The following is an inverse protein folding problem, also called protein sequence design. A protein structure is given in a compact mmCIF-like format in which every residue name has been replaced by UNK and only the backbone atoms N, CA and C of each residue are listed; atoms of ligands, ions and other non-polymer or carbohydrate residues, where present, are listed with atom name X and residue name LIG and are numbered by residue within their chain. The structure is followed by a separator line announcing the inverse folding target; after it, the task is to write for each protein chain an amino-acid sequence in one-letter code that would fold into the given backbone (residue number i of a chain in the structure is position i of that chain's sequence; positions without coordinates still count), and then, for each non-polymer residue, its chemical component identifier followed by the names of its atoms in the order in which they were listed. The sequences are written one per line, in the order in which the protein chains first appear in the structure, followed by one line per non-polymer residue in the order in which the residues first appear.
data_IF_105080946900
#
_entry.id   IF_105080946900
#
_cell.length_a   1.000
_cell.length_b   1.000
_cell.length_c   1.000
_cell.angle_alpha   90.00
_cell.angle_beta   90.00
_cell.angle_gamma   90.00
#
_symmetry.space_group_name_H-M   'P 1'
#
loop_
_entity.id
_entity.type
_entity.pdbx_description
1 polymer ?
#
# COMPACT_ATOMS: atom_id res chain seq x y z
N UNK A 1 -31.31 -6.62 -20.42
CA UNK A 1 -30.28 -5.93 -19.37
C UNK A 1 -28.89 -5.71 -19.29
N UNK A 2 -28.70 -4.35 -19.48
CA UNK A 2 -27.47 -3.72 -19.54
C UNK A 2 -26.59 -3.90 -18.44
N UNK A 3 -25.40 -5.14 -18.30
CA UNK A 3 -24.46 -4.82 -17.53
C UNK A 3 -23.76 -3.37 -17.99
N UNK A 4 -23.87 -2.35 -17.08
CA UNK A 4 -23.05 -1.55 -17.16
C UNK A 4 -21.80 -2.05 -16.00
N UNK A 5 -20.55 -1.68 -17.07
CA UNK A 5 -19.23 -1.94 -16.45
C UNK A 5 -19.46 -0.42 -15.65
N UNK A 6 -19.00 -1.01 -14.24
CA UNK A 6 -18.81 0.54 -13.58
C UNK A 6 -17.36 0.66 -14.00
N UNK A 7 -17.43 1.53 -14.33
CA UNK A 7 -15.79 2.30 -14.93
C UNK A 7 -14.97 2.36 -13.50
N UNK A 8 -13.99 1.70 -13.94
CA UNK A 8 -13.05 1.66 -12.83
C UNK A 8 -12.65 3.21 -12.48
N UNK A 9 -12.22 4.11 -11.61
CA UNK A 9 -11.84 4.96 -11.51
C UNK A 9 -9.98 4.95 -12.12
N UNK A 10 -9.51 6.02 -12.90
CA UNK A 10 -8.18 5.80 -13.29
C UNK A 10 -6.93 5.63 -11.92
N UNK A 11 -7.31 6.09 -10.76
CA UNK A 11 -6.38 5.85 -9.60
C UNK A 11 -6.48 4.30 -10.05
N UNK A 12 -7.85 3.82 -9.83
CA UNK A 12 -7.42 2.04 -9.48
C UNK A 12 -6.84 1.47 -10.42
N UNK A 13 -7.59 2.35 -11.66
CA UNK A 13 -6.16 1.42 -13.05
C UNK A 13 -5.28 1.38 -12.97
N UNK A 14 -4.10 2.51 -12.52
CA UNK A 14 -3.00 2.20 -12.35
C UNK A 14 -2.24 1.80 -11.62
N UNK A 15 -2.73 1.56 -10.15
CA UNK A 15 -2.56 0.81 -9.15
C UNK A 15 -1.47 -0.72 -9.80
N UNK A 16 -1.89 -1.82 -10.41
CA UNK A 16 -1.00 -2.85 -11.67
C UNK A 16 0.83 -1.94 -11.65
N UNK A 17 0.53 -0.75 -11.57
CA UNK A 17 2.16 -0.29 -12.18
C UNK A 17 2.62 0.83 -11.23
N UNK A 18 1.80 0.14 -10.05
CA UNK A 18 2.92 1.38 -9.19
C UNK A 18 4.37 0.78 -8.73
N UNK A 19 5.51 1.50 -8.53
CA UNK A 19 6.42 1.38 -8.29
C UNK A 19 7.60 2.13 -8.96
N UNK A 20 8.65 1.90 -8.45
CA UNK A 20 9.76 3.13 -9.09
C UNK A 20 10.82 2.30 -10.00
N UNK A 21 10.43 3.16 -11.70
CA UNK A 21 11.04 2.60 -13.00
C UNK A 21 12.20 3.58 -13.19
N UNK A 22 13.31 2.71 -13.49
CA UNK A 22 14.48 3.61 -14.02
C UNK A 22 14.47 3.64 -15.74
N UNK A 23 14.56 4.71 -15.72
CA UNK A 23 14.24 5.01 -17.05
C UNK A 23 15.88 5.46 -18.19
N UNK A 24 15.84 4.53 -19.12
CA UNK A 24 17.15 4.40 -20.26
C UNK A 24 17.53 6.34 -20.78
N UNK A 25 17.00 7.16 -20.25
CA UNK A 25 17.08 8.49 -21.05
C UNK A 25 18.04 9.67 -20.59
N UNK A 26 18.71 8.86 -19.87
CA UNK A 26 19.76 10.03 -19.30
C UNK A 26 19.98 9.02 -17.44
N UNK A 27 21.52 9.32 -17.28
CA UNK A 27 21.85 8.44 -15.63
C UNK A 27 21.45 9.74 -14.38
N UNK A 28 20.15 8.39 -13.87
CA UNK A 28 19.64 8.93 -12.69
C UNK A 28 18.01 9.13 -13.16
N UNK A 29 17.95 9.27 -14.12
CA UNK A 29 16.14 9.66 -15.21
C UNK A 29 15.46 8.57 -14.49
N UNK A 30 14.52 8.56 -13.73
CA UNK A 30 13.11 7.72 -13.18
C UNK A 30 11.70 8.56 -13.39
N UNK A 31 10.57 7.15 -12.92
CA UNK A 31 9.41 7.64 -13.03
C UNK A 31 9.30 6.87 -11.71
N UNK A 32 8.13 7.48 -10.93
CA UNK A 32 7.72 6.92 -9.63
C UNK A 32 6.36 7.11 -10.36
N UNK A 33 5.35 5.99 -9.99
CA UNK A 33 4.08 5.41 -9.80
C UNK A 33 3.87 5.26 -8.39
N UNK A 34 2.96 5.87 -7.62
CA UNK A 34 2.54 6.07 -6.57
C UNK A 34 1.23 6.01 -6.06
N UNK A 35 0.60 5.01 -5.64
CA UNK A 35 -0.59 4.74 -5.43
C UNK A 35 -1.23 4.22 -4.03
N UNK A 36 -2.69 5.08 -3.57
CA UNK A 36 -2.92 4.78 -2.49
C UNK A 36 -4.33 4.31 -2.39
N UNK A 37 -5.27 3.68 -1.57
CA UNK A 37 -6.23 3.82 -1.31
C UNK A 37 -7.02 4.13 -0.04
N UNK A 38 -7.81 5.14 0.21
CA UNK A 38 -8.93 5.64 1.41
C UNK A 38 -9.95 5.10 1.68
N UNK A 39 -9.75 4.28 2.69
CA UNK A 39 -11.14 3.42 2.81
C UNK A 39 -12.43 4.15 4.05
N UNK A 40 -13.43 4.16 4.14
CA UNK A 40 -13.78 4.64 5.36
C UNK A 40 -14.96 3.43 5.52
N UNK A 41 -15.16 3.32 6.60
CA UNK A 41 -16.58 2.83 7.13
C UNK A 41 -17.61 3.06 7.58
N UNK A 42 -18.59 3.10 6.71
CA UNK A 42 -19.87 3.87 7.26
C UNK A 42 -19.92 3.70 8.79
N UNK A 43 -20.36 4.68 9.83
CA UNK A 43 -21.01 4.83 11.03
C UNK A 43 -22.41 3.70 11.59
N UNK A 44 -23.05 3.60 10.54
CA UNK A 44 -24.13 2.93 10.08
C UNK A 44 -23.92 1.54 9.89
N UNK A 45 -22.71 1.12 10.27
CA UNK A 45 -22.28 -0.51 10.40
C UNK A 45 -22.83 -1.37 9.04
N UNK A 46 -21.45 -1.21 8.11
CA UNK A 46 -21.41 -2.90 6.90
C UNK A 46 -20.90 -1.91 5.65
N UNK A 47 -21.02 -0.73 5.40
CA UNK A 47 -20.53 -0.66 3.68
C UNK A 47 -19.19 0.32 4.04
N UNK A 48 -17.94 -0.52 3.77
CA UNK A 48 -16.56 0.15 3.23
C UNK A 48 -16.75 0.51 1.76
N UNK A 49 -16.32 2.48 1.71
CA UNK A 49 -16.43 2.71 0.96
C UNK A 49 -14.51 3.22 0.48
N UNK A 50 -13.68 2.83 -0.60
CA UNK A 50 -12.59 3.39 -0.77
C UNK A 50 -12.31 4.58 -1.84
N UNK A 51 -11.64 5.11 -1.92
CA UNK A 51 -11.18 6.54 -3.04
C UNK A 51 -9.96 5.82 -3.48
N UNK A 52 -9.66 5.98 -4.79
CA UNK A 52 -8.67 5.65 -5.06
C UNK A 52 -7.58 6.71 -5.66
N UNK A 53 -6.22 6.94 -4.87
CA UNK A 53 -5.45 8.30 -5.47
C UNK A 53 -4.33 7.40 -6.59
N UNK A 54 -3.63 8.53 -7.01
CA UNK A 54 -2.39 8.05 -7.73
C UNK A 54 -1.60 9.33 -8.25
N UNK A 55 -0.12 9.47 -8.24
CA UNK A 55 0.65 10.59 -8.37
C UNK A 55 1.38 9.57 -9.19
N UNK A 56 2.07 10.48 -9.92
CA UNK A 56 3.29 10.37 -10.94
C UNK A 56 4.62 11.48 -10.52
N UNK A 57 5.51 11.37 -10.00
CA UNK A 57 6.94 11.75 -10.14
C UNK A 57 8.19 11.04 -11.17
N UNK A 58 8.40 12.23 -11.51
CA UNK A 58 8.97 12.13 -12.64
C UNK A 58 10.10 12.97 -12.76
N UNK A 59 11.27 12.34 -12.82
CA UNK A 59 12.25 13.01 -12.67
C UNK A 59 13.56 12.62 -14.09
N UNK A 60 13.21 13.75 -15.02
CA UNK A 60 13.60 13.35 -16.68
C UNK A 60 15.13 13.63 -16.94
N UNK A 61 15.79 14.26 -16.04
CA UNK A 61 17.61 14.12 -16.13
C UNK A 61 18.40 13.45 -14.97
N UNK A 62 17.16 12.97 -13.75
CA UNK A 62 18.23 12.74 -12.82
C UNK A 62 18.67 13.19 -11.82
N UNK A 63 18.08 14.86 -11.69
CA UNK A 63 18.29 15.79 -10.86
C UNK A 63 17.53 16.47 -10.06
N UNK A 64 16.14 16.72 -11.34
CA UNK A 64 15.33 18.01 -10.94
C UNK A 64 14.20 16.57 -11.21
N UNK A 65 12.54 16.45 -10.02
CA UNK A 65 11.67 15.98 -10.60
C UNK A 65 10.68 16.57 -9.94
N UNK A 66 9.56 16.64 -10.83
CA UNK A 66 8.41 17.26 -10.67
C UNK A 66 6.77 15.81 -10.46
N UNK A 67 5.90 16.70 -9.71
CA UNK A 67 5.28 15.93 -8.63
C UNK A 67 3.73 16.06 -9.78
N UNK A 68 3.22 15.38 -10.32
CA UNK A 68 1.85 15.47 -11.20
C UNK A 68 0.81 14.21 -10.18
N UNK A 69 0.01 14.76 -10.01
CA UNK A 69 -1.51 14.10 -9.43
C UNK A 69 -2.04 13.88 -9.89
N UNK A 70 -2.87 12.09 -10.64
CA UNK A 70 -3.74 12.24 -11.04
C UNK A 70 -5.09 13.07 -11.32
N UNK A 71 -5.45 13.85 -12.37
CA UNK A 71 -6.18 14.74 -12.96
C UNK A 71 -5.93 15.69 -13.81
N UNK A 72 -5.98 16.78 -13.27
CA UNK A 72 -6.35 17.86 -14.79
C UNK A 72 -4.39 18.07 -15.10
N UNK A 73 -4.67 17.72 -16.00
CA UNK A 73 -2.91 17.63 -17.16
C UNK A 73 -2.00 16.35 -16.64
N UNK A 74 -2.53 15.55 -15.73
CA UNK A 74 -1.89 14.26 -15.95
C UNK A 74 -3.34 12.86 -15.99
N UNK A 75 -3.68 12.57 -16.98
CA UNK A 75 -4.51 11.34 -17.13
C UNK A 75 -3.35 9.82 -17.64
N UNK A 76 -4.61 8.80 -17.01
CA UNK A 76 -4.11 7.43 -16.82
C UNK A 76 -5.53 6.88 -17.74
N UNK A 77 -4.92 6.42 -19.01
CA UNK A 77 -6.33 5.38 -19.89
C UNK A 77 -6.08 4.06 -20.36
N UNK A 78 -6.79 3.08 -20.32
CA UNK A 78 -6.08 1.73 -20.83
C UNK A 78 -4.84 1.51 -20.38
N UNK A 79 -3.92 1.80 -20.91
CA UNK A 79 -2.36 1.60 -20.08
C UNK A 79 -1.19 2.88 -20.37
N UNK A 80 -1.69 3.74 -20.70
CA UNK A 80 -1.26 5.23 -21.00
C UNK A 80 -1.40 6.02 -20.04
N UNK A 81 -0.29 6.86 -19.84
CA UNK A 81 -0.38 7.85 -19.24
C UNK A 81 -0.09 8.77 -20.04
N UNK A 82 -0.90 10.17 -19.94
CA UNK A 82 -0.37 11.16 -20.43
C UNK A 82 -0.11 12.48 -19.00
N UNK A 83 0.97 13.59 -19.69
CA UNK A 83 1.34 14.45 -18.67
C UNK A 83 1.48 15.52 -19.69
N UNK A 84 0.63 16.65 -19.28
CA UNK A 84 0.83 17.95 -20.51
C UNK A 84 0.36 18.97 -19.18
N UNK A 85 1.62 19.27 -18.42
CA UNK A 85 1.61 20.51 -17.56
C UNK A 85 2.82 21.12 -17.46
N UNK A 86 2.44 22.63 -17.76
CA UNK A 86 4.07 23.05 -18.29
C UNK A 86 4.57 23.08 -19.47
N UNK A 87 5.87 22.72 -19.06
CA UNK A 87 7.06 22.57 -19.88
C UNK A 87 6.86 21.03 -20.34
N UNK A 88 6.41 20.05 -19.18
CA UNK A 88 6.28 18.75 -19.29
C UNK A 88 5.41 18.00 -20.38
N UNK A 89 5.75 17.12 -21.00
CA UNK A 89 5.06 16.82 -22.22
C UNK A 89 5.59 15.30 -21.80
N UNK A 90 4.62 14.21 -21.51
CA UNK A 90 4.91 13.13 -21.66
C UNK A 90 3.58 12.03 -21.83
N UNK A 91 3.78 11.38 -23.19
CA UNK A 91 3.46 9.73 -23.17
C UNK A 91 3.72 8.71 -23.11
N UNK A 92 3.69 8.07 -22.13
CA UNK A 92 4.45 6.63 -21.20
C UNK A 92 3.13 5.50 -21.74
N UNK A 93 3.46 4.47 -22.03
CA UNK A 93 2.90 3.02 -21.88
C UNK A 93 3.38 1.91 -21.42
N UNK A 94 2.18 1.87 -20.29
CA UNK A 94 2.33 0.64 -19.12
C UNK A 94 2.44 -0.82 -19.79
N UNK A 95 3.26 -1.69 -19.78
CA UNK A 95 2.66 -2.84 -19.65
C UNK A 95 3.46 -3.84 -18.68
N UNK A 96 2.52 -4.92 -18.27
CA UNK A 96 2.80 -6.07 -17.29
C UNK A 96 3.10 -6.96 -17.59
N UNK A 97 4.40 -8.05 -17.43
CA UNK A 97 4.53 -9.78 -17.62
C UNK A 97 5.03 -10.02 -16.94
N UNK A 98 4.68 -10.97 -16.19
CA UNK A 98 4.68 -11.78 -15.39
C UNK A 98 5.78 -11.31 -14.23
N UNK A 99 5.32 -10.71 -13.59
CA UNK A 99 6.51 -10.14 -12.47
C UNK A 99 7.22 -8.91 -12.39
N UNK A 100 7.34 -8.18 -13.76
CA UNK A 100 7.92 -7.41 -14.11
C UNK A 100 7.02 -5.96 -14.93
N UNK A 101 7.15 -4.75 -14.54
CA UNK A 101 6.50 -3.90 -14.75
C UNK A 101 7.68 -2.73 -15.90
N UNK A 102 7.14 -2.46 -16.80
CA UNK A 102 7.57 -1.90 -18.05
C UNK A 102 6.52 -0.60 -18.35
N UNK A 103 7.58 0.42 -18.94
CA UNK A 103 6.90 1.71 -18.83
C UNK A 103 8.42 2.15 -20.70
N UNK A 104 7.35 2.47 -21.70
CA UNK A 104 8.36 3.21 -22.40
C UNK A 104 7.26 4.15 -23.53
N UNK A 105 7.58 5.32 -24.37
CA UNK A 105 7.32 6.05 -24.75
C UNK A 105 8.12 7.22 -24.74
N UNK A 106 7.51 8.70 -25.07
CA UNK A 106 8.37 9.96 -24.72
C UNK A 106 8.03 11.04 -23.88
N UNK A 107 8.99 11.54 -23.34
CA UNK A 107 9.22 12.80 -22.60
C UNK A 107 10.10 14.15 -23.13
N UNK A 108 8.94 14.88 -23.16
CA UNK A 108 9.74 16.12 -24.38
C UNK A 108 10.26 15.64 -25.56
N UNK A 109 9.38 15.18 -26.28
CA UNK A 109 9.64 14.22 -27.72
C UNK A 109 11.28 13.29 -27.82
N UNK A 110 11.91 13.28 -26.54
CA UNK A 110 12.79 12.16 -26.35
C UNK A 110 12.28 10.53 -25.91
N UNK A 111 12.74 9.80 -26.85
CA UNK A 111 12.13 8.53 -26.71
C UNK A 111 12.97 8.01 -25.16
N UNK A 112 11.81 7.39 -24.16
CA UNK A 112 12.30 6.72 -22.59
C UNK A 112 11.71 5.05 -23.05
N UNK A 113 12.32 4.47 -21.96
CA UNK A 113 12.07 3.07 -21.30
C UNK A 113 12.67 2.92 -20.14
N UNK A 114 11.87 2.14 -19.60
CA UNK A 114 12.06 1.77 -18.09
C UNK A 114 11.84 0.58 -17.56
N UNK A 115 11.93 0.12 -16.21
CA UNK A 115 11.31 -1.24 -15.84
C UNK A 115 11.14 -1.08 -14.71
N UNK A 116 10.57 -1.70 -13.72
CA UNK A 116 10.64 -1.81 -12.34
C UNK A 116 10.38 -3.81 -12.00
N UNK A 117 10.96 -4.12 -10.99
CA UNK A 117 11.26 -5.54 -10.86
C UNK A 117 10.16 -5.50 -9.24
N UNK A 118 9.22 -4.67 -8.71
CA UNK A 118 8.57 -4.18 -8.24
C UNK A 118 7.39 -4.23 -8.60
N UNK A 119 6.34 -5.45 -8.63
CA UNK A 119 4.77 -4.68 -8.62
C UNK A 119 4.01 -4.87 -7.03
N UNK A 120 2.92 -3.93 -7.09
CA UNK A 120 1.80 -3.70 -6.19
C UNK A 120 1.72 -4.98 -5.25
N UNK A 121 1.86 -4.57 -3.96
CA UNK A 121 1.10 -5.55 -2.81
C UNK A 121 0.00 -5.21 -2.64
N UNK A 122 -1.37 -6.16 -3.14
CA UNK A 122 -2.58 -6.27 -2.83
C UNK A 122 -2.77 -6.02 -1.20
N UNK A 123 -3.76 -5.39 -0.77
CA UNK A 123 -4.14 -5.42 0.71
C UNK A 123 -4.45 -6.34 0.89
N UNK A 124 -5.36 -7.53 0.35
CA UNK A 124 -6.06 -8.89 0.63
C UNK A 124 -4.75 -9.86 0.97
N UNK A 125 -3.70 -9.30 0.54
CA UNK A 125 -2.46 -10.46 1.14
C UNK A 125 -2.46 -10.27 2.45
N UNK A 126 -2.66 -8.97 3.49
CA UNK A 126 -2.37 -8.74 4.79
C UNK A 126 -3.80 -9.32 5.64
N UNK A 127 -4.58 -9.85 5.05
CA UNK A 127 -6.05 -10.22 5.63
C UNK A 127 -5.85 -11.49 6.69
N UNK A 128 -5.72 -10.69 7.82
CA UNK A 128 -5.59 -11.79 9.07
C UNK A 128 -5.33 -10.98 10.78
N UNK A 129 -5.47 -11.57 11.63
CA UNK A 129 -5.29 -10.92 12.86
C UNK A 129 -3.88 -11.22 13.31
N UNK A 130 -3.27 -10.08 13.75
CA UNK A 130 -1.89 -9.65 14.18
C UNK A 130 -2.02 -9.48 15.81
N UNK A 131 -1.08 -9.72 16.25
CA UNK A 131 -0.56 -10.03 17.38
C UNK A 131 0.71 -9.17 18.32
N UNK A 132 0.32 -8.54 18.92
CA UNK A 132 1.50 -8.01 20.33
C UNK A 132 1.85 -9.06 21.11
N UNK A 133 3.36 -9.47 21.00
CA UNK A 133 4.00 -9.87 21.72
C UNK A 133 4.20 -9.47 23.09
N UNK A 134 3.64 -9.67 24.42
CA UNK A 134 4.16 -9.19 25.28
C UNK A 134 5.61 -10.13 26.11
N UNK A 135 5.86 -9.64 27.29
CA UNK A 135 7.26 -9.53 28.06
C UNK A 135 7.10 -11.41 28.43
N UNK A 136 7.38 -12.19 28.25
CA UNK A 136 7.95 -13.45 28.74
C UNK A 136 7.65 -13.31 30.06
N UNK A 137 6.72 -14.52 30.50
CA UNK A 137 6.12 -14.97 31.59
C UNK A 137 6.55 -16.16 32.40
N UNK A 138 7.73 -16.44 33.40
CA UNK A 138 7.78 -17.84 33.69
C UNK A 138 6.32 -18.76 34.44
N UNK A 139 5.77 -19.70 33.65
CA UNK A 139 5.07 -20.84 34.51
C UNK A 139 5.76 -22.05 34.71
N UNK A 140 5.70 -22.51 35.69
CA UNK A 140 6.19 -23.59 36.19
C UNK A 140 7.79 -24.34 35.18
N UNK A 141 8.47 -23.11 35.64
CA UNK A 141 10.04 -23.40 34.78
C UNK A 141 9.77 -22.97 33.22
N UNK A 142 8.64 -23.28 32.54
CA UNK A 142 8.92 -22.71 31.03
C UNK A 142 8.60 -21.32 30.80
N UNK A 143 9.14 -20.76 29.73
CA UNK A 143 9.07 -19.35 29.08
C UNK A 143 8.14 -19.50 28.77
N UNK A 144 6.77 -18.73 28.90
CA UNK A 144 5.60 -18.50 27.73
C UNK A 144 5.31 -17.05 27.37
N UNK A 145 5.18 -16.54 26.26
CA UNK A 145 4.75 -15.72 25.55
C UNK A 145 3.82 -15.30 25.22
N UNK A 146 3.16 -14.30 26.28
CA UNK A 146 1.68 -14.10 26.15
C UNK A 146 1.24 -13.24 24.51
N UNK A 147 0.25 -13.27 23.95
CA UNK A 147 0.12 -12.64 22.64
C UNK A 147 -1.62 -12.07 23.02
N UNK A 148 -1.35 -10.46 22.15
CA UNK A 148 -2.72 -9.89 22.44
C UNK A 148 -2.97 -9.25 20.95
N UNK A 149 -4.15 -9.69 20.83
CA UNK A 149 -4.34 -9.38 19.50
C UNK A 149 -4.59 -7.97 19.30
N UNK A 150 -4.05 -7.00 18.23
CA UNK A 150 -4.08 -5.43 18.34
C UNK A 150 -4.39 -4.88 17.16
N UNK A 151 -4.04 -5.99 15.93
CA UNK A 151 -4.91 -5.48 14.56
C UNK A 151 -5.22 -6.62 13.55
N UNK A 152 -6.53 -6.60 13.16
CA UNK A 152 -7.31 -7.41 11.91
C UNK A 152 -7.58 -6.62 10.80
N UNK A 153 -7.25 -7.18 9.93
CA UNK A 153 -7.65 -6.84 8.43
C UNK A 153 -8.41 -8.00 7.95
N UNK A 154 -9.29 -7.36 7.80
CA UNK A 154 -10.50 -8.57 7.12
C UNK A 154 -10.48 -9.09 6.25
N UNK A 155 -11.34 -10.03 5.35
CA UNK A 155 -10.97 -10.51 4.06
C UNK A 155 -11.89 -9.56 2.94
N UNK A 156 -12.98 -8.15 3.89
CA UNK A 156 -13.91 -7.64 2.90
C UNK A 156 -13.00 -6.42 3.20
N UNK A 157 -11.86 -5.98 3.78
CA UNK A 157 -10.99 -5.24 3.89
C UNK A 157 -10.98 -4.12 4.94
N UNK A 158 -12.59 -4.76 5.91
CA UNK A 158 -12.69 -3.57 6.66
C UNK A 158 -11.61 -3.85 8.10
N UNK A 159 -11.68 -3.38 9.01
CA UNK A 159 -9.74 -3.30 9.73
C UNK A 159 -10.75 -3.18 11.40
N UNK A 160 -10.08 -3.87 12.48
CA UNK A 160 -10.24 -3.41 13.36
C UNK A 160 -8.83 -3.58 14.20
N UNK A 161 -8.89 -2.42 15.09
CA UNK A 161 -7.78 -2.39 16.00
C UNK A 161 -7.94 -2.23 17.65
N UNK A 162 -7.27 -2.47 18.56
CA UNK A 162 -7.04 -2.45 19.61
C UNK A 162 -6.65 -1.55 20.54
N UNK A 163 -7.01 -0.28 20.93
CA UNK A 163 -6.09 0.85 21.10
C UNK A 163 -6.07 1.09 22.78
N UNK A 164 -6.33 0.01 23.39
CA UNK A 164 -6.61 -0.27 24.50
C UNK A 164 -5.69 -1.64 25.15
N UNK A 165 -4.95 -2.49 23.88
CA UNK A 165 -4.69 -3.68 24.08
C UNK A 165 -5.50 -4.88 24.25
N UNK A 166 -6.53 -5.00 24.63
CA UNK A 166 -7.90 -5.71 25.43
C UNK A 166 -8.61 -5.73 24.20
N UNK A 167 -9.85 -4.68 23.28
CA UNK A 167 -10.28 -4.86 22.61
C UNK A 167 -10.47 -4.10 21.51
N UNK A 168 -10.78 -5.46 20.49
CA UNK A 168 -10.64 -4.90 18.77
C UNK A 168 -12.07 -4.42 18.59
N UNK A 169 -11.80 -3.18 18.00
CA UNK A 169 -12.92 -2.38 17.64
C UNK A 169 -12.52 -1.85 16.03
N UNK A 170 -13.48 -1.45 15.35
CA UNK A 170 -13.71 -0.49 14.21
C UNK A 170 -12.65 0.06 13.66
N UNK A 171 -12.43 0.19 12.64
CA UNK A 171 -11.30 1.56 12.45
C UNK A 171 -12.47 2.53 11.16
N UNK A 172 -12.41 4.15 11.59
CA UNK A 172 -13.43 4.55 10.85
C UNK A 172 -12.83 4.39 9.64
N UNK A 173 -11.13 5.13 9.67
CA UNK A 173 -10.88 5.38 8.29
C UNK A 173 -8.96 4.55 7.95
N UNK A 174 -9.21 4.31 6.83
CA UNK A 174 -7.49 4.26 7.02
C UNK A 174 -7.23 4.38 5.77
N UNK A 175 -5.62 4.69 5.35
CA UNK A 175 -5.18 4.55 4.09
C UNK A 175 -4.59 2.95 3.74
N UNK A 176 -3.84 2.72 2.28
CA UNK A 176 -2.86 1.71 2.12
C UNK A 176 -2.23 2.23 1.71
N UNK A 177 -0.82 1.92 1.40
CA UNK A 177 -0.07 2.37 0.43
C UNK A 177 0.33 1.19 -0.60
N UNK A 178 0.50 1.34 -1.82
CA UNK A 178 0.62 0.16 -2.26
C UNK A 178 1.97 -0.34 -2.97
N UNK A 179 3.11 0.70 -2.36
CA UNK A 179 4.24 0.69 -3.08
C UNK A 179 5.11 0.49 -2.11
N UNK A 180 4.88 0.60 -0.85
CA UNK A 180 5.15 1.13 0.24
C UNK A 180 4.81 0.15 0.99
N UNK A 181 3.52 -0.40 1.27
CA UNK A 181 2.42 -2.33 1.76
C UNK A 181 2.53 -1.13 3.15
N UNK A 182 2.08 0.30 3.43
CA UNK A 182 2.12 0.86 4.53
C UNK A 182 0.39 0.98 4.60
N UNK A 183 0.10 0.28 6.10
CA UNK A 183 -1.45 0.75 6.54
C UNK A 183 -1.15 1.96 7.24
N UNK A 184 -2.24 3.07 6.96
CA UNK A 184 -2.11 3.82 7.91
C UNK A 184 -3.86 3.81 8.79
N UNK A 185 -3.89 3.88 10.23
CA UNK A 185 -4.93 3.92 10.77
C UNK A 185 -5.59 5.02 10.94
N UNK A 186 -6.92 5.74 10.91
CA UNK A 186 -7.02 7.41 11.03
C UNK A 186 -8.15 7.08 12.24
N UNK A 187 -8.01 6.87 13.66
CA UNK A 187 -8.69 6.05 14.49
C UNK A 187 -9.92 7.52 15.34
N UNK A 188 -9.53 8.62 15.21
CA UNK A 188 -10.66 9.55 15.29
C UNK A 188 -11.09 10.09 13.89
N UNK A 189 -12.58 9.95 13.66
CA UNK A 189 -13.18 10.43 12.30
C UNK A 189 -13.11 11.75 11.75
N UNK A 190 -12.69 12.24 13.16
CA UNK A 190 -12.66 14.23 12.94
C UNK A 190 -11.71 14.75 13.01
N UNK A 191 -10.82 13.60 13.36
CA UNK A 191 -9.23 14.28 12.82
C UNK A 191 -8.35 14.42 11.32
N UNK A 192 -7.77 15.57 11.50
CA UNK A 192 -6.72 15.58 10.16
C UNK A 192 -6.27 14.10 9.73
N UNK A 193 -6.27 14.29 8.04
CA UNK A 193 -5.91 12.67 6.81
C UNK A 193 -4.82 12.34 7.62
N UNK A 194 -4.00 12.49 8.76
CA UNK A 194 -3.02 12.15 9.16
C UNK A 194 -2.86 11.19 10.00
N UNK A 195 -2.54 9.97 9.57
CA UNK A 195 -2.73 8.51 10.31
C UNK A 195 -2.24 8.91 12.07
N UNK A 196 -2.99 8.14 13.04
CA UNK A 196 -2.71 8.13 14.01
C UNK A 196 -1.53 7.31 14.03
N UNK A 197 -1.46 6.08 13.68
CA UNK A 197 -1.08 4.80 13.66
C UNK A 197 -0.59 4.30 12.08
N UNK A 198 1.11 4.29 11.96
CA UNK A 198 1.21 3.17 10.79
C UNK A 198 2.02 1.92 11.15
N UNK A 199 1.44 1.12 10.21
CA UNK A 199 2.13 -0.06 10.03
C UNK A 199 2.77 0.09 8.86
N UNK A 200 4.22 -0.87 8.45
CA UNK A 200 4.53 -1.32 7.60
C UNK A 200 4.83 -2.66 7.55
N UNK A 201 3.80 -3.30 6.41
CA UNK A 201 3.95 -5.04 6.28
C UNK A 201 4.76 -5.10 6.13
N UNK A 202 5.01 -6.13 5.94
CA UNK A 202 6.17 -7.48 5.56
C UNK A 202 5.88 -8.89 5.71
N UNK A 203 6.64 -9.81 5.31
CA UNK A 203 7.25 -10.93 5.76
C UNK A 203 8.16 -11.17 6.69
N UNK A 204 8.20 -12.49 7.79
CA UNK A 204 9.27 -12.69 8.57
C UNK A 204 9.37 -14.51 9.04
N UNK A 205 10.51 -15.09 8.68
CA UNK A 205 10.55 -16.22 9.21
C UNK A 205 10.43 -16.78 10.33
N UNK A 206 9.05 -17.40 10.46
CA UNK A 206 8.76 -18.20 11.72
C UNK A 206 7.80 -17.32 11.98
N UNK A 207 7.31 -16.23 11.22
CA UNK A 207 6.25 -15.44 12.01
C UNK A 207 5.18 -15.21 10.68
N UNK A 208 5.40 -15.54 9.32
CA UNK A 208 4.58 -15.19 8.55
C UNK A 208 4.54 -13.83 8.44
N UNK A 209 3.09 -13.18 8.20
CA UNK A 209 3.29 -12.09 8.10
C UNK A 209 3.49 -10.73 9.46
N UNK A 210 3.98 -9.64 9.27
CA UNK A 210 4.29 -8.97 10.43
C UNK A 210 3.62 -7.61 9.84
N UNK A 211 3.59 -6.73 10.95
CA UNK A 211 3.24 -5.16 10.91
C UNK A 211 3.87 -4.36 11.61
N UNK A 212 5.05 -3.36 11.32
CA UNK A 212 5.68 -3.10 11.92
C UNK A 212 5.56 -1.61 12.73
N UNK A 213 5.80 -1.05 13.59
CA UNK A 213 5.36 0.41 13.77
C UNK A 213 6.99 1.20 13.80
N UNK A 214 7.18 2.43 13.13
CA UNK A 214 8.34 3.39 13.87
C UNK A 214 8.30 3.79 15.05
N UNK A 215 6.96 4.03 15.17
CA UNK A 215 6.90 5.04 15.98
C UNK A 215 6.61 3.94 17.61
N UNK A 216 7.92 3.81 18.27
CA UNK A 216 7.78 3.19 19.44
C UNK A 216 8.72 1.41 19.21
N UNK A 217 8.54 1.17 17.66
CA UNK A 217 9.80 -0.28 17.63
C UNK A 217 8.83 -1.36 17.79
N UNK A 218 7.60 -1.01 17.57
CA UNK A 218 6.59 -2.02 18.04
C UNK A 218 6.82 -3.14 16.65
N UNK A 219 6.76 -4.65 17.00
CA UNK A 219 6.46 -5.46 16.14
C UNK A 219 5.25 -6.37 16.27
N UNK A 220 4.16 -6.27 15.39
CA UNK A 220 2.87 -7.49 15.50
C UNK A 220 3.09 -8.56 14.35
N UNK A 221 2.73 -9.72 15.20
CA UNK A 221 2.87 -11.22 13.96
C UNK A 221 2.26 -11.58 13.87
N UNK A 222 1.73 -11.74 12.79
CA UNK A 222 0.33 -12.53 12.11
C UNK A 222 0.61 -14.32 12.68
N UNK A 223 0.53 -14.53 13.47
CA UNK A 223 0.48 -16.20 14.41
C UNK A 223 -0.30 -16.89 13.16
N UNK A 224 -0.16 -17.49 11.89
CA UNK A 224 -0.84 -18.83 12.03
C UNK A 224 0.17 -19.22 12.68
N UNK A 225 -0.83 -20.07 13.54
CA UNK A 225 -0.27 -20.86 14.72
C UNK A 225 0.90 -21.78 14.35
N UNK A 226 1.97 -21.45 14.18
CA UNK A 226 3.73 -22.48 14.03
C UNK A 226 3.37 -23.03 15.49
N UNK A 227 2.70 -24.38 15.22
CA UNK A 227 3.10 -25.28 16.01
C UNK A 227 4.62 -25.43 16.50
N UNK A 228 4.86 -25.10 17.28
CA UNK A 228 6.40 -24.75 17.96
C UNK A 228 7.24 -26.26 17.13
N UNK A 229 8.14 -26.21 16.86
CA UNK A 229 8.65 -27.15 16.07
C UNK A 229 8.88 -28.27 17.42
N UNK A 230 8.57 -29.12 17.93
CA UNK A 230 8.71 -29.77 19.49
C UNK A 230 9.95 -29.98 18.76
N UNK A 231 10.86 -30.16 19.81
CA UNK A 231 12.15 -29.41 20.10
C UNK A 231 13.66 -29.15 19.57
N UNK A 232 14.30 -28.14 19.20
CA UNK A 232 14.94 -27.63 18.99
C UNK A 232 15.79 -28.05 20.39
#
# INVERSE_FOLDING_TARGET
MSTGSSQQSPAYALIPFTGYYSLDAQAGSFLMVDTHEECTISPAGGSLTCEYFGKITLSPDGKTSEVFPLGTGCTFDGNTLLINVGETLAKLTFSNTSGTSSVSGTINDNPVAGSTPFGPVQLSLWTGTYYLQQAAVQHGGLLEYPYTATLQVNPDGTMLFAADHINLTPVPKYWYDYGMFVIGLMLDPNAPEIPSILYEMGTSSGWGRVAGTAIGGTLLVSIQLQEPAPHL
#
